data_IF_422861403826
#
_entry.id   IF_422861403826
#
_cell.length_a   1.000
_cell.length_b   1.000
_cell.length_c   1.000
_cell.angle_alpha   90.00
_cell.angle_beta   90.00
_cell.angle_gamma   90.00
#
_symmetry.space_group_name_H-M   'P 1'
#
loop_
_entity.id
_entity.type
_entity.pdbx_description
1 polymer ?
#
# COMPACT_ATOMS: atom_id res chain seq x y z
N UNK A 1 -31.03 54.92 -38.94
CA UNK A 1 -29.65 55.70 -38.76
C UNK A 1 -29.86 54.83 -37.76
N UNK A 2 -28.21 54.10 -37.28
CA UNK A 2 -28.01 53.41 -36.36
C UNK A 2 -26.89 52.32 -36.68
N UNK A 3 -25.90 52.11 -37.53
CA UNK A 3 -25.06 51.27 -37.40
C UNK A 3 -24.26 50.66 -36.78
N UNK A 4 -24.36 49.21 -36.16
CA UNK A 4 -23.61 48.97 -35.25
C UNK A 4 -22.57 48.10 -36.03
N UNK A 5 -21.28 48.74 -35.74
CA UNK A 5 -20.40 47.85 -36.43
C UNK A 5 -19.56 47.01 -35.29
N UNK A 6 -19.41 45.29 -35.85
CA UNK A 6 -18.94 44.35 -35.19
C UNK A 6 -17.50 44.19 -36.04
N UNK A 7 -17.03 44.79 -35.36
CA UNK A 7 -15.46 44.66 -35.86
C UNK A 7 -14.52 43.31 -34.92
N UNK A 8 -13.64 42.41 -36.07
CA UNK A 8 -13.36 41.39 -35.86
C UNK A 8 -12.72 41.25 -34.48
N UNK A 9 -13.06 39.66 -33.58
CA UNK A 9 -12.55 39.00 -33.20
C UNK A 9 -11.10 37.94 -33.90
N UNK A 10 -9.76 38.40 -33.48
CA UNK A 10 -8.60 37.48 -33.88
C UNK A 10 -8.87 36.38 -33.50
N UNK A 11 -9.46 35.59 -34.86
CA UNK A 11 -9.02 33.90 -33.81
C UNK A 11 -7.78 33.54 -34.94
N UNK A 12 -6.43 33.88 -34.03
CA UNK A 12 -4.77 33.46 -33.77
C UNK A 12 -4.93 32.83 -32.92
N UNK A 13 -5.61 31.62 -32.76
CA UNK A 13 -5.11 30.19 -31.15
C UNK A 13 -3.74 30.23 -31.96
N UNK A 14 -2.79 30.07 -31.08
CA UNK A 14 -1.21 30.01 -30.83
C UNK A 14 -0.81 28.69 -30.63
N UNK A 15 -0.75 27.99 -32.14
CA UNK A 15 -0.25 26.78 -32.58
C UNK A 15 1.00 26.40 -31.76
N UNK A 16 0.04 25.62 -30.57
CA UNK A 16 1.74 25.48 -29.52
C UNK A 16 2.67 24.25 -30.30
N UNK A 17 3.55 24.92 -30.61
CA UNK A 17 4.82 24.35 -31.11
C UNK A 17 5.46 22.46 -29.98
N UNK A 18 4.95 21.92 -29.64
CA UNK A 18 5.47 21.01 -28.42
C UNK A 18 7.10 21.36 -28.66
N UNK A 19 7.57 22.11 -27.42
CA UNK A 19 9.15 21.92 -27.04
C UNK A 19 9.64 20.51 -27.33
N UNK A 20 10.21 19.95 -28.32
CA UNK A 20 10.59 18.84 -28.75
C UNK A 20 12.36 18.93 -28.26
N UNK A 21 12.50 18.71 -27.17
CA UNK A 21 13.69 18.29 -26.78
C UNK A 21 13.90 18.53 -25.06
N UNK A 22 13.24 16.94 -24.81
CA UNK A 22 13.54 16.58 -23.32
C UNK A 22 15.04 16.46 -23.05
N UNK A 23 16.02 16.23 -22.03
CA UNK A 23 16.99 16.20 -21.93
C UNK A 23 17.37 14.69 -21.62
N UNK A 24 17.71 13.54 -22.52
CA UNK A 24 16.99 12.31 -22.77
C UNK A 24 18.00 11.48 -22.22
N UNK A 25 18.76 10.96 -21.44
CA UNK A 25 19.44 10.33 -20.95
C UNK A 25 19.68 9.66 -19.37
N UNK A 26 20.04 10.39 -18.77
CA UNK A 26 20.34 9.84 -17.24
C UNK A 26 17.93 9.92 -16.65
N UNK A 27 17.44 10.21 -17.29
CA UNK A 27 16.00 10.00 -16.73
C UNK A 27 15.44 8.59 -17.17
N UNK A 28 15.99 8.17 -18.14
CA UNK A 28 16.09 6.71 -18.52
C UNK A 28 16.58 5.81 -17.69
N UNK A 29 17.45 5.79 -16.96
CA UNK A 29 18.16 4.83 -16.04
C UNK A 29 17.69 4.65 -14.71
N UNK A 30 17.15 6.35 -14.76
CA UNK A 30 16.19 5.85 -13.16
C UNK A 30 14.69 5.54 -13.64
N UNK A 31 14.15 5.99 -14.84
CA UNK A 31 12.64 5.37 -14.98
C UNK A 31 12.68 3.60 -14.79
N UNK A 32 13.83 3.05 -15.56
CA UNK A 32 13.63 1.98 -15.31
C UNK A 32 14.32 1.36 -14.72
N UNK A 33 15.19 1.61 -13.68
CA UNK A 33 15.03 1.61 -12.30
C UNK A 33 14.12 1.23 -11.58
N UNK A 34 13.26 2.02 -10.99
CA UNK A 34 11.84 2.05 -10.60
C UNK A 34 10.81 1.24 -11.34
N UNK A 35 10.37 0.95 -12.84
CA UNK A 35 9.69 0.03 -13.26
C UNK A 35 10.33 -1.19 -12.95
N UNK A 36 11.22 -1.36 -12.86
CA UNK A 36 11.96 -2.84 -12.46
C UNK A 36 11.86 -2.98 -10.75
N UNK A 37 11.72 -2.37 -9.95
CA UNK A 37 11.20 -1.95 -8.58
C UNK A 37 9.89 -2.30 -8.70
N UNK A 38 8.91 -1.55 -9.53
CA UNK A 38 7.64 -1.32 -9.36
C UNK A 38 7.08 -3.12 -9.84
N UNK A 39 7.34 -3.95 -10.79
CA UNK A 39 7.83 -5.27 -11.30
C UNK A 39 7.95 -6.19 -10.36
N UNK A 40 9.05 -6.14 -9.54
CA UNK A 40 9.96 -6.88 -8.28
C UNK A 40 8.29 -6.98 -7.37
N UNK A 41 7.98 -5.46 -6.92
CA UNK A 41 7.18 -5.95 -6.28
C UNK A 41 5.95 -6.15 -6.23
N UNK A 42 5.04 -6.23 -7.48
CA UNK A 42 4.03 -7.02 -8.40
C UNK A 42 4.48 -8.95 -8.26
N UNK A 43 5.58 -8.69 -8.79
CA UNK A 43 5.67 -10.34 -9.08
C UNK A 43 6.37 -10.93 -7.49
N UNK A 44 6.70 -10.37 -6.61
CA UNK A 44 6.95 -11.04 -5.16
C UNK A 44 4.69 -10.65 -4.63
N UNK A 45 4.35 -9.59 -4.49
CA UNK A 45 3.08 -9.75 -4.32
C UNK A 45 1.91 -11.12 -4.77
N UNK A 46 2.49 -11.32 -6.08
CA UNK A 46 1.71 -12.68 -6.58
C UNK A 46 2.30 -13.47 -6.45
N UNK A 47 3.85 -14.35 -5.82
CA UNK A 47 4.24 -14.80 -5.70
C UNK A 47 3.77 -15.49 -4.00
N UNK A 48 3.53 -14.54 -3.14
CA UNK A 48 3.55 -14.41 -1.94
C UNK A 48 1.78 -14.94 -1.30
N UNK A 49 1.22 -13.84 -3.03
CA UNK A 49 -0.26 -14.61 -2.94
C UNK A 49 -0.99 -15.74 -3.09
N UNK A 50 0.38 -16.48 -4.23
CA UNK A 50 -0.40 -17.75 -4.01
C UNK A 50 0.81 -18.73 -3.32
N UNK A 51 1.67 -18.67 -2.77
CA UNK A 51 2.18 -19.15 -1.79
C UNK A 51 1.84 -19.78 -0.43
N UNK A 52 1.39 -18.12 0.16
CA UNK A 52 0.94 -18.44 1.46
C UNK A 52 -0.49 -18.96 1.27
N UNK A 53 -1.82 -18.69 0.99
CA UNK A 53 -3.06 -19.68 0.98
C UNK A 53 -2.31 -21.07 0.84
N UNK A 54 -1.64 -21.10 -0.71
CA UNK A 54 -1.15 -23.14 -0.27
C UNK A 54 -0.59 -23.62 0.71
N UNK A 55 0.61 -22.81 1.29
CA UNK A 55 1.17 -23.10 2.13
C UNK A 55 -0.05 -23.78 3.75
N UNK A 56 -0.99 -22.35 3.94
CA UNK A 56 -1.73 -22.76 4.41
C UNK A 56 -3.01 -23.85 4.47
N UNK A 57 -2.82 -24.48 3.22
CA UNK A 57 -4.00 -25.38 2.87
C UNK A 57 -3.34 -26.60 3.24
N UNK A 58 -1.99 -26.45 2.97
CA UNK A 58 -1.00 -27.99 3.26
C UNK A 58 -1.23 -27.86 4.66
N UNK A 59 -1.06 -27.08 5.20
CA UNK A 59 -1.04 -27.41 6.89
C UNK A 59 -1.96 -27.44 7.46
N UNK A 60 -3.38 -27.04 7.00
CA UNK A 60 -4.80 -27.91 7.23
C UNK A 60 -4.80 -29.24 7.14
N UNK A 61 -4.23 -29.33 5.82
CA UNK A 61 -4.42 -30.77 5.38
C UNK A 61 -3.51 -32.07 6.25
N UNK A 62 -2.27 -31.64 6.31
CA UNK A 62 -1.41 -32.44 7.63
C UNK A 62 -1.69 -32.66 9.26
N UNK A 63 -2.08 -31.39 9.24
CA UNK A 63 -2.56 -31.65 11.13
C UNK A 63 -4.02 -30.35 11.27
N UNK A 64 -5.14 -30.51 11.19
CA UNK A 64 -6.37 -30.48 11.40
C UNK A 64 -6.87 -29.83 12.47
N UNK A 65 -5.94 -30.65 13.41
CA UNK A 65 -6.26 -30.03 14.80
C UNK A 65 -5.49 -29.19 15.32
N UNK A 66 -4.46 -28.23 14.93
CA UNK A 66 -3.59 -27.22 15.51
C UNK A 66 -5.26 -25.71 15.22
N UNK A 67 -5.18 -25.20 16.54
CA UNK A 67 -5.23 -23.64 16.52
C UNK A 67 -4.80 -22.75 16.32
N UNK A 68 -5.16 -21.68 15.11
CA UNK A 68 -6.86 -21.57 15.05
C UNK A 68 -7.68 -21.87 14.31
N UNK A 69 -7.41 -23.51 13.75
CA UNK A 69 -8.54 -23.74 12.40
C UNK A 69 -10.22 -23.89 13.36
N UNK A 70 -11.14 -23.78 12.78
CA UNK A 70 -12.31 -24.83 12.88
C UNK A 70 -12.32 -26.18 13.29
N UNK A 71 -11.57 -26.97 12.57
CA UNK A 71 -10.96 -28.43 12.75
C UNK A 71 -10.93 -28.31 14.29
N UNK A 72 -10.67 -27.69 15.21
CA UNK A 72 -10.11 -27.96 16.72
C UNK A 72 -11.10 -27.91 17.66
N UNK A 73 -12.38 -27.13 17.31
CA UNK A 73 -13.34 -27.28 18.06
C UNK A 73 -14.06 -28.47 17.41
N UNK A 74 -13.89 -29.21 16.84
CA UNK A 74 -14.51 -30.23 16.55
C UNK A 74 -14.12 -31.68 17.57
N UNK A 75 -14.63 -32.27 17.74
CA UNK A 75 -14.38 -33.67 18.76
C UNK A 75 -13.23 -34.30 17.72
N UNK A 76 -11.81 -34.73 18.55
CA UNK A 76 -10.96 -35.69 18.24
C UNK A 76 -11.65 -36.68 16.91
N UNK A 77 -10.87 -37.43 16.62
CA UNK A 77 -11.04 -38.79 15.83
C UNK A 77 -10.85 -39.72 16.82
N UNK A 78 -11.97 -40.14 17.69
CA UNK A 78 -11.95 -41.80 18.40
C UNK A 78 -12.33 -42.51 17.07
N UNK A 79 -11.71 -43.93 17.81
CA UNK A 79 -12.37 -45.15 17.48
C UNK A 79 -13.93 -45.18 17.00
N UNK A 80 -14.32 -44.63 18.14
CA UNK A 80 -15.79 -44.54 17.79
C UNK A 80 -16.95 -43.66 17.19
N UNK A 81 -16.23 -43.00 16.34
CA UNK A 81 -16.31 -41.32 15.43
C UNK A 81 -17.83 -41.87 14.32
N UNK A 82 -18.68 -41.54 14.39
CA UNK A 82 -19.60 -42.15 13.21
C UNK A 82 -19.60 -40.73 12.58
N UNK A 83 -19.37 -42.02 10.95
CA UNK A 83 -19.78 -41.72 9.66
C UNK A 83 -19.47 -39.86 9.53
N UNK A 84 -21.33 -39.62 10.30
CA UNK A 84 -21.53 -37.86 10.19
C UNK A 84 -20.34 -37.22 10.21
N UNK A 85 -20.03 -37.82 11.23
CA UNK A 85 -19.06 -36.70 11.88
C UNK A 85 -17.80 -36.53 10.64
N UNK A 86 -17.15 -37.55 10.47
CA UNK A 86 -16.15 -37.50 9.70
C UNK A 86 -16.73 -36.81 8.42
N UNK A 87 -17.88 -36.66 7.61
CA UNK A 87 -18.38 -35.65 6.60
C UNK A 87 -18.47 -34.29 7.02
N UNK A 88 -18.90 -33.71 7.96
CA UNK A 88 -18.50 -32.95 8.68
C UNK A 88 -17.39 -32.21 8.76
N UNK A 89 -16.05 -32.61 9.35
CA UNK A 89 -14.98 -32.43 9.12
C UNK A 89 -14.47 -31.83 8.13
N UNK A 90 -14.63 -32.70 7.20
CA UNK A 90 -14.12 -32.77 5.54
C UNK A 90 -15.23 -31.50 5.41
N UNK A 91 -16.38 -31.01 5.57
CA UNK A 91 -17.21 -30.33 4.98
C UNK A 91 -16.31 -28.65 5.68
N UNK A 92 -16.04 -28.66 7.06
CA UNK A 92 -15.39 -27.67 7.87
C UNK A 92 -14.09 -27.32 7.40
N UNK A 93 -13.44 -28.40 6.97
CA UNK A 93 -12.13 -28.28 6.62
C UNK A 93 -12.25 -27.76 5.16
N UNK A 94 -12.74 -28.24 4.22
CA UNK A 94 -12.98 -27.65 2.86
C UNK A 94 -13.95 -26.22 2.80
N UNK A 95 -14.66 -26.04 3.37
CA UNK A 95 -15.51 -24.72 3.50
C UNK A 95 -14.20 -23.80 4.27
N UNK A 96 -13.36 -23.78 5.20
CA UNK A 96 -12.66 -22.67 5.65
C UNK A 96 -10.97 -22.70 4.74
N UNK A 97 -10.52 -23.82 3.85
CA UNK A 97 -10.04 -23.79 3.34
C UNK A 97 -10.18 -22.75 2.33
N UNK A 98 -11.33 -23.27 1.64
CA UNK A 98 -11.69 -22.60 0.02
C UNK A 98 -11.98 -21.08 0.52
N UNK A 99 -12.61 -20.55 2.25
CA UNK A 99 -12.87 -18.86 2.73
C UNK A 99 -11.16 -18.99 2.58
N UNK A 100 -10.39 -18.98 3.68
CA UNK A 100 -8.70 -18.52 3.42
C UNK A 100 -8.47 -18.21 2.29
N UNK A 101 -8.47 -18.73 1.07
CA UNK A 101 -7.98 -18.97 -0.04
C UNK A 101 -9.19 -18.09 -1.10
N UNK A 102 -9.82 -17.82 -0.93
CA UNK A 102 -10.56 -16.52 -1.10
C UNK A 102 -10.57 -15.20 -0.78
N UNK A 103 -10.69 -14.93 0.53
CA UNK A 103 -10.45 -14.21 1.03
C UNK A 103 -9.10 -13.68 1.35
N UNK A 104 -8.26 -14.85 1.45
CA UNK A 104 -6.57 -14.40 1.24
C UNK A 104 -6.14 -14.06 -0.34
N UNK A 105 -6.32 -14.43 -0.83
CA UNK A 105 -5.96 -13.90 -2.27
C UNK A 105 -6.79 -12.53 -3.30
N UNK A 106 -8.13 -12.67 -2.55
CA UNK A 106 -8.19 -11.37 -2.88
C UNK A 106 -7.68 -10.11 -1.96
N UNK A 107 -7.84 -10.40 -0.59
CA UNK A 107 -7.23 -9.43 -0.06
C UNK A 107 -5.67 -8.88 -0.11
N UNK A 108 -4.64 -9.76 -1.02
CA UNK A 108 -3.71 -10.16 -1.03
C UNK A 108 -3.21 -8.81 -2.38
N UNK A 109 -3.84 -9.93 -3.30
CA UNK A 109 -3.88 -9.04 -4.20
C UNK A 109 -4.69 -7.47 -4.44
N UNK A 110 -5.77 -6.86 -3.81
CA UNK A 110 -6.60 -5.84 -3.64
C UNK A 110 -5.25 -4.95 -2.59
N UNK A 111 -4.67 -5.20 -1.70
CA UNK A 111 -4.04 -4.74 -0.75
C UNK A 111 -2.01 -4.84 -1.11
N UNK A 112 -1.56 -5.50 -2.16
CA UNK A 112 -0.72 -5.89 -2.21
C UNK A 112 -0.31 -4.88 -3.64
N UNK A 113 -1.34 -5.55 -4.71
CA UNK A 113 -1.31 -4.64 -5.73
C UNK A 113 -1.44 -3.61 -5.82
N UNK A 114 -3.07 -3.54 -5.78
CA UNK A 114 -3.70 -1.98 -5.92
C UNK A 114 -2.84 -0.88 -4.70
N UNK A 115 -3.01 -0.98 -3.81
CA UNK A 115 -2.88 -0.26 -2.39
C UNK A 115 -1.15 -0.13 -2.53
N UNK A 116 -0.21 -0.80 -2.53
CA UNK A 116 1.28 -0.92 -2.71
C UNK A 116 1.90 -0.34 -3.85
N UNK A 117 0.99 -0.83 -5.06
CA UNK A 117 1.59 -0.46 -6.39
C UNK A 117 1.03 0.84 -6.43
N UNK A 118 0.10 1.35 -6.14
CA UNK A 118 -0.14 2.88 -6.13
C UNK A 118 0.20 3.59 -5.87
N UNK A 119 0.86 3.07 -4.38
CA UNK A 119 1.60 3.88 -3.63
C UNK A 119 3.50 4.44 -4.09
N UNK A 120 3.72 3.44 -4.73
CA UNK A 120 4.78 3.05 -5.39
C UNK A 120 5.04 3.97 -6.78
N UNK A 121 4.32 3.92 -7.10
CA UNK A 121 3.72 4.50 -8.71
C UNK A 121 4.06 6.22 -8.21
N UNK A 122 3.03 6.44 -7.57
CA UNK A 122 3.02 8.33 -7.11
C UNK A 122 4.12 8.41 -6.45
N UNK A 123 4.72 7.65 -5.62
CA UNK A 123 6.18 8.17 -4.87
C UNK A 123 7.32 8.05 -5.98
N UNK A 124 7.43 7.47 -6.82
CA UNK A 124 8.44 7.38 -8.19
C UNK A 124 7.97 8.67 -9.52
N UNK A 125 6.59 8.63 -8.98
CA UNK A 125 5.85 10.15 -10.14
C UNK A 125 6.48 11.62 -9.35
N UNK A 126 5.97 11.37 -7.60
CA UNK A 126 6.70 13.06 -7.53
C UNK A 126 8.27 12.51 -7.20
N UNK A 127 8.64 11.74 -7.31
CA UNK A 127 10.40 11.79 -7.23
C UNK A 127 10.97 12.28 -8.77
N UNK A 128 10.30 12.10 -9.57
CA UNK A 128 10.65 12.17 -10.98
C UNK A 128 10.53 13.67 -11.29
N UNK A 129 9.28 14.36 -10.72
CA UNK A 129 8.39 15.77 -10.83
C UNK A 129 10.06 16.59 -10.00
N UNK A 130 9.88 16.02 -8.62
CA UNK A 130 11.16 17.17 -7.91
C UNK A 130 12.59 16.78 -8.72
N UNK A 131 13.08 16.05 -9.02
CA UNK A 131 14.04 16.07 -9.88
C UNK A 131 14.21 16.55 -11.38
N UNK A 132 13.18 16.80 -11.79
CA UNK A 132 12.81 17.63 -12.71
C UNK A 132 12.67 19.38 -12.97
N UNK A 133 12.44 19.60 -11.45
CA UNK A 133 12.43 20.66 -10.98
C UNK A 133 13.67 21.30 -10.02
N UNK A 134 14.74 20.03 -9.90
CA UNK A 134 16.16 20.68 -9.81
C UNK A 134 17.01 20.76 -11.00
N UNK A 135 16.29 20.40 -11.82
CA UNK A 135 17.47 20.66 -13.19
C UNK A 135 16.87 21.60 -13.71
N UNK A 136 15.43 22.05 -13.74
CA UNK A 136 14.81 23.20 -14.49
C UNK A 136 14.28 24.21 -13.61
N UNK A 137 15.40 25.24 -12.38
CA UNK A 137 15.19 25.81 -11.55
C UNK A 137 14.71 26.75 -11.78
N UNK A 138 14.37 27.40 -13.10
CA UNK A 138 14.13 28.85 -13.10
C UNK A 138 12.76 29.23 -14.09
N UNK A 139 12.30 27.84 -14.27
CA UNK A 139 10.99 28.08 -15.57
C UNK A 139 9.85 26.97 -15.09
N UNK A 140 8.92 26.93 -14.31
CA UNK A 140 7.87 26.13 -14.27
C UNK A 140 7.13 25.70 -15.02
N UNK A 141 6.86 25.03 -16.22
CA UNK A 141 5.98 24.96 -17.13
C UNK A 141 4.46 24.40 -16.66
N UNK A 142 3.69 24.84 -17.37
CA UNK A 142 1.97 24.06 -17.01
C UNK A 142 2.19 22.74 -17.06
N UNK A 143 2.89 22.51 -17.89
CA UNK A 143 2.68 21.09 -17.77
C UNK A 143 2.94 20.25 -16.62
N UNK A 144 4.20 20.55 -15.96
CA UNK A 144 4.63 19.91 -14.77
C UNK A 144 3.56 20.12 -13.86
N UNK A 145 2.60 21.26 -13.50
CA UNK A 145 1.57 21.73 -13.01
C UNK A 145 0.37 20.96 -13.31
N UNK A 146 -0.09 20.84 -14.37
CA UNK A 146 -0.99 19.94 -15.02
C UNK A 146 -0.55 17.93 -14.41
N UNK A 147 0.31 17.91 -14.94
CA UNK A 147 0.97 16.26 -14.34
C UNK A 147 0.83 16.22 -12.85
N UNK A 148 1.49 16.97 -11.89
CA UNK A 148 1.19 17.18 -10.56
C UNK A 148 -0.55 16.53 -10.25
N UNK A 149 -1.51 17.48 -10.56
CA UNK A 149 -2.87 17.84 -10.94
C UNK A 149 -3.39 16.21 -11.10
N UNK A 150 -2.69 15.87 -12.04
CA UNK A 150 -3.25 14.21 -12.03
C UNK A 150 -3.04 13.16 -11.08
N UNK A 151 -1.91 12.88 -10.53
CA UNK A 151 -1.52 12.78 -9.34
C UNK A 151 -1.96 12.75 -8.10
N UNK A 152 -2.49 14.06 -8.13
CA UNK A 152 -3.27 14.51 -7.19
C UNK A 152 -4.81 13.89 -6.85
N UNK A 153 -5.20 13.97 -8.18
CA UNK A 153 -6.59 13.32 -8.78
C UNK A 153 -6.59 11.76 -8.57
N UNK A 154 -5.34 10.97 -8.62
CA UNK A 154 -5.33 9.56 -8.63
C UNK A 154 -4.96 9.54 -6.82
N UNK A 155 -4.78 10.00 -6.46
CA UNK A 155 -4.05 10.12 -5.40
C UNK A 155 -5.52 9.99 -4.00
N UNK A 156 -6.26 10.72 -4.68
CA UNK A 156 -7.76 10.93 -4.11
C UNK A 156 -8.66 10.09 -4.19
N UNK A 157 -8.48 9.58 -5.44
CA UNK A 157 -9.43 8.18 -5.73
C UNK A 157 -9.16 7.19 -4.69
N UNK A 158 -7.58 6.98 -4.98
CA UNK A 158 -7.06 5.67 -3.84
C UNK A 158 -7.80 6.22 -2.39
N UNK A 159 -7.55 7.33 -1.95
CA UNK A 159 -7.81 7.87 -0.55
C UNK A 159 -9.33 7.92 -0.62
N UNK A 160 -10.14 7.79 -1.55
CA UNK A 160 -12.13 8.08 -1.61
C UNK A 160 -12.14 6.32 -0.92
N UNK A 161 -11.55 5.34 -1.99
CA UNK A 161 -11.76 4.01 -2.08
C UNK A 161 -11.58 3.44 -0.80
N UNK A 162 -9.97 3.81 -0.08
CA UNK A 162 -9.15 2.76 0.67
C UNK A 162 -9.80 3.57 2.13
N UNK A 163 -9.83 4.69 2.56
CA UNK A 163 -10.30 5.55 3.42
C UNK A 163 -11.21 4.66 4.78
N UNK A 164 -12.46 4.67 3.99
CA UNK A 164 -13.51 4.33 5.60
C UNK A 164 -13.26 3.30 5.55
N UNK A 165 -12.61 1.75 5.21
CA UNK A 165 -12.96 0.47 5.46
C UNK A 165 -11.21 -0.36 5.55
N UNK A 166 -10.70 0.26 4.12
CA UNK A 166 -9.82 -0.87 3.66
C UNK A 166 -8.61 -0.89 4.31
N UNK A 167 -8.15 0.67 4.69
CA UNK A 167 -6.96 1.12 5.54
C UNK A 167 -7.14 0.90 7.14
N UNK A 168 -7.59 1.20 7.46
CA UNK A 168 -8.45 0.73 8.68
C UNK A 168 -8.04 -0.90 9.00
N UNK A 169 -8.90 -1.89 8.03
CA UNK A 169 -8.80 -2.97 7.95
C UNK A 169 -7.58 -3.77 8.08
N UNK A 170 -6.68 -3.11 6.94
CA UNK A 170 -5.58 -3.53 6.88
C UNK A 170 -4.45 -3.32 8.24
N UNK A 171 -4.57 -1.95 8.48
CA UNK A 171 -4.19 -2.21 10.10
C UNK A 171 -3.94 -3.00 10.74
N UNK A 172 -5.53 -2.54 10.97
CA UNK A 172 -6.05 -4.19 12.57
C UNK A 172 -5.38 -4.94 12.24
N UNK A 173 -5.73 -5.77 11.03
CA UNK A 173 -5.10 -7.01 10.85
C UNK A 173 -3.79 -7.62 10.96
N UNK A 174 -3.04 -6.13 10.07
CA UNK A 174 -1.61 -6.80 10.43
C UNK A 174 -1.19 -6.43 11.86
N UNK A 175 -1.78 -5.63 12.19
CA UNK A 175 -1.20 -5.29 13.53
C UNK A 175 -1.43 -6.73 14.67
N UNK A 176 -3.20 -7.30 14.57
CA UNK A 176 -3.33 -8.67 14.80
C UNK A 176 -2.63 -9.59 15.12
N UNK A 177 -2.09 -10.09 13.59
CA UNK A 177 -1.50 -10.79 12.90
C UNK A 177 -0.26 -11.12 13.89
N UNK A 178 0.79 -9.99 13.73
CA UNK A 178 1.55 -9.48 13.93
C UNK A 178 1.82 -9.83 15.69
N UNK A 179 0.65 -9.64 16.60
CA UNK A 179 0.59 -9.56 17.86
C UNK A 179 0.74 -11.57 17.87
N UNK A 180 -0.28 -11.92 17.40
CA UNK A 180 -0.67 -13.17 17.85
C UNK A 180 0.43 -14.27 17.81
N UNK A 181 1.06 -13.70 16.40
CA UNK A 181 3.05 -14.69 15.85
C UNK A 181 3.40 -14.64 16.61
N UNK A 182 3.77 -13.22 17.33
CA UNK A 182 4.90 -13.38 18.24
C UNK A 182 4.58 -13.98 19.24
N UNK A 183 3.63 -13.88 20.28
CA UNK A 183 2.78 -14.58 20.69
C UNK A 183 3.14 -16.09 21.18
N UNK A 184 2.38 -16.96 19.66
CA UNK A 184 3.19 -17.89 19.51
C UNK A 184 4.06 -18.04 19.56
N UNK A 185 4.97 -17.64 19.14
CA UNK A 185 6.53 -17.89 18.62
C UNK A 185 7.18 -17.96 20.20
N UNK A 186 6.63 -16.56 20.98
CA UNK A 186 7.61 -16.71 22.48
C UNK A 186 6.75 -18.08 23.65
N UNK A 187 5.25 -18.51 23.84
CA UNK A 187 4.87 -19.24 24.14
C UNK A 187 5.32 -20.49 23.63
N UNK A 188 5.26 -21.27 22.20
CA UNK A 188 6.52 -22.35 22.19
C UNK A 188 7.62 -22.13 22.91
N UNK A 189 8.11 -21.25 23.20
CA UNK A 189 9.72 -21.61 23.62
C UNK A 189 10.94 -21.60 22.48
N UNK A 190 10.46 -21.49 21.36
CA UNK A 190 11.40 -21.51 20.53
C UNK A 190 11.58 -22.92 20.33
N UNK A 191 10.99 -24.22 20.40
CA UNK A 191 11.08 -24.95 20.29
C UNK A 191 10.89 -25.64 18.75
N UNK A 192 11.56 -24.49 17.45
CA UNK A 192 11.62 -24.62 16.29
C UNK A 192 12.00 -26.22 15.65
N UNK A 193 12.28 -26.94 16.51
CA UNK A 193 13.26 -28.49 15.60
C UNK A 193 12.57 -29.33 16.02
N UNK A 194 10.84 -29.30 17.20
CA UNK A 194 10.52 -30.43 16.92
C UNK A 194 9.14 -30.41 16.03
N UNK A 195 8.71 -29.16 15.55
CA UNK A 195 7.67 -28.83 14.49
C UNK A 195 7.81 -28.02 13.95
N UNK A 196 7.98 -28.09 12.00
CA UNK A 196 8.26 -27.16 10.93
C UNK A 196 7.19 -26.27 11.25
N UNK A 197 6.00 -26.22 11.49
CA UNK A 197 4.66 -25.71 12.25
C UNK A 197 5.25 -24.27 12.56
N UNK A 198 6.40 -24.34 13.86
CA UNK A 198 6.75 -23.33 14.39
C UNK A 198 7.55 -22.22 13.99
N UNK A 199 8.29 -22.69 12.88
CA UNK A 199 8.91 -21.85 12.22
C UNK A 199 8.38 -20.50 11.35
N UNK A 200 7.21 -21.30 11.27
CA UNK A 200 6.56 -20.27 10.53
C UNK A 200 5.80 -19.19 10.89
N UNK A 201 5.42 -19.15 12.32
CA UNK A 201 4.97 -17.95 13.22
C UNK A 201 5.69 -17.09 13.22
N UNK A 202 7.33 -16.79 13.09
CA UNK A 202 8.35 -15.98 13.47
C UNK A 202 8.65 -15.37 11.78
N UNK A 203 8.46 -16.65 11.03
CA UNK A 203 8.72 -15.68 9.44
C UNK A 203 7.69 -14.77 9.25
N UNK A 204 5.86 -15.53 9.60
CA UNK A 204 4.69 -14.36 9.10
C UNK A 204 4.84 -13.44 10.22
N UNK A 205 5.58 -13.24 11.57
CA UNK A 205 5.32 -11.90 12.32
C UNK A 205 6.40 -11.07 11.65
N UNK A 206 7.64 -11.51 11.32
CA UNK A 206 8.52 -10.08 10.04
C UNK A 206 8.26 -10.20 9.37
N UNK A 207 7.38 -10.90 8.71
CA UNK A 207 6.34 -10.14 7.05
C UNK A 207 5.69 -9.36 7.19
N UNK A 208 4.99 -9.63 8.36
CA UNK A 208 3.92 -8.47 8.48
C UNK A 208 4.83 -7.06 9.24
N UNK A 209 5.30 -7.15 10.07
CA UNK A 209 6.12 -6.29 10.41
C UNK A 209 6.89 -5.33 9.28
N UNK A 210 7.49 -6.31 8.80
CA UNK A 210 8.54 -5.26 7.39
C UNK A 210 7.01 -4.53 6.17
N UNK A 211 6.05 -5.39 6.36
CA UNK A 211 5.06 -4.95 4.87
C UNK A 211 4.29 -3.85 6.22
N UNK A 212 3.92 -3.28 7.52
CA UNK A 212 3.84 -2.35 7.94
C UNK A 212 4.71 -0.80 7.88
N UNK A 213 5.91 -1.51 8.02
CA UNK A 213 6.77 -0.55 7.96
C UNK A 213 7.14 -0.03 6.45
N UNK A 214 7.16 -0.69 5.38
CA UNK A 214 7.68 -0.62 4.16
C UNK A 214 6.16 0.37 3.94
N UNK A 215 5.02 0.03 4.49
CA UNK A 215 3.95 0.57 3.96
C UNK A 215 3.85 2.16 4.51
N UNK A 216 3.96 2.04 5.60
CA UNK A 216 3.92 3.29 6.25
C UNK A 216 5.10 4.35 6.07
N UNK A 217 6.39 3.95 5.56
CA UNK A 217 7.60 4.66 5.36
C UNK A 217 7.31 5.04 3.56
N UNK A 218 6.58 3.98 2.72
CA UNK A 218 6.81 4.24 1.67
C UNK A 218 5.09 5.74 1.79
N UNK A 219 3.92 5.53 2.35
CA UNK A 219 3.43 6.94 2.36
C UNK A 219 3.69 8.07 2.99
N UNK A 220 4.64 7.92 4.31
CA UNK A 220 5.44 9.36 4.67
C UNK A 220 6.10 9.52 4.08
N UNK A 221 7.06 9.18 3.55
CA UNK A 221 7.78 9.24 1.80
C UNK A 221 7.17 10.22 0.63
N UNK A 222 6.02 9.50 0.78
CA UNK A 222 5.47 10.28 -0.55
C UNK A 222 4.61 11.77 -0.53
N UNK A 223 4.02 11.68 1.19
CA UNK A 223 3.76 12.76 1.67
C UNK A 223 4.76 13.88 1.93
N UNK A 224 5.62 13.53 2.60
CA UNK A 224 7.26 14.66 2.75
C UNK A 224 7.81 15.24 1.44
N UNK A 225 8.03 14.40 0.63
CA UNK A 225 8.40 14.89 -0.54
C UNK A 225 7.23 15.65 -1.92
N UNK A 226 6.03 15.52 -1.43
CA UNK A 226 5.00 16.02 -2.36
C UNK A 226 4.82 17.25 -1.22
N UNK A 227 4.82 17.33 0.11
CA UNK A 227 5.18 19.09 0.59
C UNK A 227 6.10 19.88 -0.02
N UNK A 228 7.26 19.37 0.01
CA UNK A 228 8.51 19.84 -0.26
C UNK A 228 8.47 20.24 -1.98
N UNK A 229 7.68 19.32 -2.80
CA UNK A 229 7.12 19.92 -4.21
C UNK A 229 6.61 20.66 -4.58
N UNK A 230 5.40 20.65 -3.38
CA UNK A 230 4.00 22.22 -3.95
C UNK A 230 4.80 23.32 -2.85
N UNK A 231 5.91 23.23 -2.45
CA UNK A 231 6.25 24.16 -1.34
C UNK A 231 7.88 25.32 -2.35
N UNK A 232 8.52 24.13 -3.05
CA UNK A 232 9.46 24.62 -4.38
C UNK A 232 8.42 25.39 -5.30
N UNK A 233 7.03 24.63 -5.81
CA UNK A 233 6.56 25.44 -6.70
C UNK A 233 6.10 26.79 -6.62
N UNK A 234 5.78 26.60 -5.44
CA UNK A 234 4.93 28.46 -5.12
C UNK A 234 5.89 28.95 -4.79
N UNK A 235 7.11 29.01 -4.53
CA UNK A 235 8.73 29.62 -4.40
C UNK A 235 9.40 29.95 -5.84
N UNK A 236 8.73 29.18 -6.91
CA UNK A 236 9.39 29.40 -7.77
C UNK A 236 8.60 29.98 -9.12
N UNK A 237 7.83 30.33 -8.77
CA UNK A 237 6.70 31.15 -9.46
C UNK A 237 6.58 32.18 -9.22
N UNK A 238 7.38 32.92 -10.14
CA UNK A 238 7.03 34.13 -10.40
C UNK A 238 6.01 35.12 -10.64
N UNK A 239 6.07 36.40 -10.16
CA UNK A 239 4.86 37.38 -9.49
C UNK A 239 4.51 37.53 -10.68
N UNK A 240 4.86 37.82 -12.24
CA UNK A 240 4.60 37.83 -13.50
C UNK A 240 3.17 36.51 -14.31
N UNK A 241 3.30 36.03 -13.98
CA UNK A 241 1.81 35.02 -14.33
C UNK A 241 0.94 34.60 -13.08
N UNK A 242 0.12 35.12 -13.42
CA UNK A 242 -1.04 35.53 -12.18
C UNK A 242 -1.59 34.40 -12.09
N UNK A 243 -2.34 33.45 -13.57
CA UNK A 243 -2.50 32.04 -13.97
C UNK A 243 -2.18 31.28 -13.17
N UNK A 244 -0.76 30.87 -13.42
CA UNK A 244 -0.22 30.04 -13.12
C UNK A 244 0.19 30.51 -11.03
N UNK A 245 0.36 31.04 -10.83
CA UNK A 245 0.04 31.21 -9.33
C UNK A 245 -0.75 31.25 -8.66
N UNK A 246 -2.15 31.30 -9.52
CA UNK A 246 -3.48 31.31 -9.20
C UNK A 246 -3.70 29.47 -8.54
N UNK A 247 -3.06 28.64 -9.90
CA UNK A 247 -3.27 27.20 -9.94
C UNK A 247 -2.14 26.06 -9.10
N UNK A 248 -0.71 26.96 -8.72
CA UNK A 248 0.41 26.34 -8.05
C UNK A 248 -0.35 26.86 -6.14
N UNK A 249 -0.97 27.88 -5.98
CA UNK A 249 -1.84 28.22 -4.81
C UNK A 249 -2.98 27.21 -4.36
N UNK A 250 -3.76 26.98 -5.83
CA UNK A 250 -4.62 25.89 -5.17
C UNK A 250 -4.36 24.34 -5.05
N UNK A 251 -2.92 24.05 -5.47
CA UNK A 251 -2.67 22.72 -5.06
C UNK A 251 -2.32 22.25 -3.65
N UNK A 252 -3.47 21.44 -3.43
CA UNK A 252 -3.38 20.90 -2.19
C UNK A 252 -1.43 19.81 -1.65
N UNK A 253 -1.07 19.67 -1.22
CA UNK A 253 -0.01 18.69 -0.74
C UNK A 253 -0.82 16.81 -0.63
N UNK A 254 0.30 16.55 -1.62
CA UNK A 254 -0.57 14.87 -1.23
C UNK A 254 -0.38 14.21 -0.11
N UNK A 255 -1.45 13.93 0.37
CA UNK A 255 -1.18 12.90 1.76
C UNK A 255 -2.35 12.05 1.68
N UNK A 256 -1.69 10.76 2.04
CA UNK A 256 -2.29 9.49 2.41
C UNK A 256 -3.25 9.50 3.84
N UNK A 257 -4.68 9.94 3.38
CA UNK A 257 -5.50 9.89 5.17
C UNK A 257 -5.91 8.67 5.45
N UNK A 258 -5.81 8.38 6.47
CA UNK A 258 -6.28 7.21 7.22
C UNK A 258 -7.32 7.93 8.63
N UNK A 259 -8.82 7.40 7.90
CA UNK A 259 -9.87 8.02 8.65
C UNK A 259 -9.49 9.72 8.73
N UNK A 260 -9.46 10.43 9.78
CA UNK A 260 -9.58 11.60 10.22
C UNK A 260 -8.05 12.40 10.81
N UNK A 261 -7.23 10.99 10.39
CA UNK A 261 -5.67 11.60 10.70
C UNK A 261 -4.80 11.43 9.71
N UNK A 262 -3.64 11.68 9.56
CA UNK A 262 -2.58 11.81 8.53
C UNK A 262 -1.43 10.64 9.05
N UNK A 263 -1.44 9.47 8.16
CA UNK A 263 0.21 9.29 8.44
C UNK A 263 1.15 9.77 8.67
N UNK A 264 1.75 9.90 9.65
CA UNK A 264 2.99 10.24 9.58
C UNK A 264 3.77 9.12 9.62
N UNK A 265 5.51 9.65 8.96
CA UNK A 265 6.59 8.84 9.07
C UNK A 265 6.43 7.63 10.80
N UNK A 266 6.51 8.31 11.98
CA UNK A 266 6.48 7.86 12.97
C UNK A 266 5.03 6.96 13.30
N UNK A 267 3.80 7.20 12.34
CA UNK A 267 2.54 6.07 12.58
C UNK A 267 3.20 4.38 12.84
N UNK A 268 4.22 4.50 12.04
CA UNK A 268 4.85 2.32 12.07
C UNK A 268 5.05 2.40 12.61
N UNK A 269 5.86 3.45 13.89
CA UNK A 269 6.80 2.86 14.29
C UNK A 269 5.99 3.28 15.77
N UNK A 270 4.90 4.18 15.98
CA UNK A 270 4.12 3.68 16.92
C UNK A 270 3.24 2.04 17.21
N UNK A 271 2.93 1.85 15.37
CA UNK A 271 2.00 0.54 15.75
C UNK A 271 2.99 -0.67 15.81
N UNK A 272 4.58 -0.58 15.61
CA UNK A 272 5.08 -1.61 16.22
C UNK A 272 5.58 -1.84 17.51
N UNK A 273 5.83 -0.62 17.95
CA UNK A 273 5.70 -0.60 19.72
C UNK A 273 4.49 -1.13 20.42
N UNK A 274 3.51 -0.68 19.82
CA UNK A 274 2.23 -0.99 20.36
C UNK A 274 1.54 -2.54 20.37
N UNK A 275 2.09 -3.54 19.13
CA UNK A 275 2.59 -4.43 19.29
C UNK A 275 3.21 -4.97 20.05
N UNK A 276 4.65 -4.78 20.09
CA UNK A 276 5.53 -5.45 21.03
C UNK A 276 4.93 -5.27 22.57
N UNK A 277 4.56 -4.16 22.88
CA UNK A 277 4.08 -3.72 24.38
C UNK A 277 2.41 -4.85 24.78
N UNK A 278 1.72 -4.68 23.26
CA UNK A 278 0.30 -5.86 23.69
C UNK A 278 0.95 -7.03 23.60
N UNK A 279 1.94 -7.58 23.09
CA UNK A 279 2.23 -9.11 23.34
C UNK A 279 2.88 -9.51 24.66
N UNK A 280 3.89 -8.73 24.93
CA UNK A 280 3.99 -8.48 26.49
C UNK A 280 3.44 -8.80 27.66
N UNK A 281 2.30 -7.88 27.07
CA UNK A 281 0.66 -8.27 28.22
C UNK A 281 0.50 -9.14 28.26
N UNK A 282 0.05 -9.85 27.23
CA UNK A 282 -0.10 -11.43 26.89
C UNK A 282 0.50 -12.16 27.46
N UNK A 283 1.68 -12.16 26.99
CA UNK A 283 2.70 -12.80 27.66
C UNK A 283 2.73 -12.71 29.41
N UNK A 284 2.46 -11.85 30.43
CA UNK A 284 2.66 -11.49 31.83
C UNK A 284 0.69 -12.00 32.14
N UNK A 285 -0.13 -12.49 31.18
CA UNK A 285 -1.52 -13.15 31.81
C UNK A 285 -1.22 -14.43 31.47
N UNK A 286 -0.22 -15.38 30.63
CA UNK A 286 -0.12 -16.65 31.04
C UNK A 286 0.47 -16.51 32.29
#
# INVERSE_FOLDING_TARGET
MGSTGWEGVPTSVPIFEPPSRFPPLHDDVFLSSWKLGVRVCGWSALLISACVPFGMMLICFCDPSLPPFLGSILPLWDQDTTLGMIFLHILVNLYQTWAIYCFGFTFCLTVGQILFGTLLSVTMYITALNRSFKHHARKITIVHVNFYQQVEILVSHVNLCFRPAVLPGILLYAVSVNIFCIYLTVSSKFDIQEHVGNAIFPFMAIETAVALLGFGLVAGLANKRSTACTHKMKRTVTRTDVVLKKIVNGLAPIKVRFGNNFIEVTTPLVTTAFCAKSTVRLLLLD
#
